data_IF_153802520997
#
_entry.id   IF_153802520997
#
_cell.length_a   1.000
_cell.length_b   1.000
_cell.length_c   1.000
_cell.angle_alpha   90.00
_cell.angle_beta   90.00
_cell.angle_gamma   90.00
#
_symmetry.space_group_name_H-M   'P 1'
#
loop_
_entity.id
_entity.type
_entity.pdbx_description
1 polymer ?
#
# COMPACT_ATOMS: atom_id res chain seq x y z
N UNK A 1 -26.45 -22.03 -16.67
CA UNK A 1 -26.35 -20.64 -18.43
C UNK A 1 -24.69 -20.74 -18.28
N UNK A 2 -23.66 -21.19 -18.60
CA UNK A 2 -22.19 -20.73 -18.48
C UNK A 2 -22.12 -19.63 -19.55
N UNK A 3 -21.66 -18.10 -19.21
CA UNK A 3 -21.45 -17.11 -20.32
C UNK A 3 -21.18 -16.08 -19.56
N UNK A 4 -19.85 -14.89 -19.81
CA UNK A 4 -19.87 -13.84 -20.03
C UNK A 4 -19.28 -13.06 -18.43
N UNK A 5 -18.47 -14.09 -17.60
CA UNK A 5 -17.46 -13.13 -16.88
C UNK A 5 -16.49 -13.30 -17.19
N UNK A 6 -15.78 -12.04 -17.59
CA UNK A 6 -14.40 -11.81 -17.85
C UNK A 6 -13.47 -11.69 -16.79
N UNK A 7 -13.05 -12.61 -16.17
CA UNK A 7 -12.75 -12.80 -14.99
C UNK A 7 -11.37 -11.41 -14.12
N UNK A 8 -12.20 -10.65 -13.01
CA UNK A 8 -11.35 -9.72 -12.44
C UNK A 8 -9.81 -10.05 -12.46
N UNK A 9 -9.08 -9.64 -12.78
CA UNK A 9 -7.99 -9.57 -12.98
C UNK A 9 -6.72 -8.83 -12.21
N UNK A 10 -6.48 -8.57 -11.02
CA UNK A 10 -6.28 -7.59 -10.37
C UNK A 10 -5.10 -7.48 -9.17
N UNK A 11 -4.71 -6.14 -9.45
CA UNK A 11 -2.90 -6.05 -8.72
C UNK A 11 -4.04 -5.41 -7.63
N UNK A 12 -3.87 -6.46 -6.30
CA UNK A 12 -4.31 -5.56 -4.86
C UNK A 12 -3.09 -4.84 -4.41
N UNK A 13 -3.02 -3.57 -3.95
CA UNK A 13 -2.02 -3.30 -3.39
C UNK A 13 -2.35 -2.93 -1.79
N UNK A 14 -1.87 -3.02 -0.66
CA UNK A 14 -1.88 -2.53 0.70
C UNK A 14 -0.68 -1.83 1.00
N UNK A 15 -0.97 -0.56 1.41
CA UNK A 15 0.29 0.24 2.27
C UNK A 15 0.25 -0.18 3.85
N UNK A 16 1.15 -0.59 4.15
CA UNK A 16 1.22 -0.89 5.91
C UNK A 16 2.32 -0.35 6.83
N UNK A 17 1.72 0.23 7.41
CA UNK A 17 2.71 0.98 8.52
C UNK A 17 3.21 -0.26 9.08
N UNK A 18 4.61 0.16 9.35
CA UNK A 18 5.52 -0.65 10.62
C UNK A 18 5.58 -0.12 11.73
N UNK A 19 6.41 1.10 11.01
CA UNK A 19 6.77 2.11 12.79
C UNK A 19 6.85 3.49 11.76
N UNK A 20 7.15 4.42 12.37
CA UNK A 20 6.68 5.97 12.04
C UNK A 20 7.67 6.37 10.61
N UNK A 21 8.89 5.73 11.10
CA UNK A 21 10.28 5.87 9.79
C UNK A 21 10.37 4.07 8.64
N UNK A 22 9.06 4.09 8.68
CA UNK A 22 8.91 2.96 7.46
C UNK A 22 7.48 2.67 7.11
N UNK A 23 6.79 2.92 6.30
CA UNK A 23 6.09 1.65 5.59
C UNK A 23 6.63 1.01 4.82
N UNK A 24 5.81 0.00 4.44
CA UNK A 24 5.91 -1.28 3.43
C UNK A 24 4.75 -1.36 2.39
N UNK A 25 5.35 -1.70 1.12
CA UNK A 25 3.91 -1.89 0.10
C UNK A 25 3.62 -3.32 0.01
N UNK A 26 2.65 -4.05 0.02
CA UNK A 26 2.28 -5.32 -0.14
C UNK A 26 1.39 -5.61 -1.57
N UNK A 27 1.54 -6.18 -2.09
CA UNK A 27 0.89 -6.37 -3.57
C UNK A 27 0.75 -7.49 -3.98
N UNK A 28 -0.43 -8.00 -4.58
CA UNK A 28 -0.62 -9.55 -5.07
C UNK A 28 -1.37 -9.57 -6.49
N UNK A 29 -0.99 -10.09 -6.77
CA UNK A 29 -2.01 -10.68 -8.52
C UNK A 29 -2.92 -11.45 -7.91
N UNK A 30 -4.13 -11.23 -8.43
CA UNK A 30 -5.56 -12.06 -8.24
C UNK A 30 -6.19 -12.01 -9.22
N UNK A 31 -6.87 -13.02 -9.21
CA UNK A 31 -8.03 -13.47 -10.10
C UNK A 31 -9.42 -14.10 -9.62
N UNK A 32 -10.67 -13.87 -10.22
CA UNK A 32 -12.07 -14.39 -9.95
C UNK A 32 -12.39 -13.90 -8.84
N UNK A 33 -12.80 -14.32 -8.10
CA UNK A 33 -13.80 -14.57 -6.56
C UNK A 33 -12.00 -14.33 -5.33
N UNK A 34 -11.05 -14.70 -5.73
CA UNK A 34 -10.21 -14.68 -5.11
C UNK A 34 -9.89 -13.03 -4.68
N UNK A 35 -10.02 -12.26 -5.62
CA UNK A 35 -9.67 -11.13 -6.04
C UNK A 35 -10.54 -9.65 -4.86
N UNK A 36 -11.64 -9.98 -4.96
CA UNK A 36 -12.66 -9.11 -3.70
C UNK A 36 -12.24 -9.91 -2.31
N UNK A 37 -11.49 -10.80 -1.98
CA UNK A 37 -11.09 -11.26 -0.76
C UNK A 37 -10.01 -11.04 -0.89
N UNK A 38 -9.37 -10.68 -1.71
CA UNK A 38 -7.75 -10.24 -1.74
C UNK A 38 -7.77 -8.47 -1.16
N UNK A 39 -8.79 -7.58 -1.87
CA UNK A 39 -8.88 -6.42 -1.82
C UNK A 39 -9.53 -6.24 -0.36
N UNK A 40 -10.83 -7.07 -0.10
CA UNK A 40 -11.26 -7.21 1.76
C UNK A 40 -9.86 -7.24 2.48
N UNK A 41 -9.47 -8.12 2.34
CA UNK A 41 -8.07 -7.97 3.38
C UNK A 41 -6.90 -7.49 3.32
N UNK A 42 -6.71 -6.45 2.31
CA UNK A 42 -6.12 -5.40 2.37
C UNK A 42 -6.62 -4.19 3.14
N UNK A 43 -8.13 -4.49 2.94
CA UNK A 43 -8.65 -3.07 3.57
C UNK A 43 -8.79 -3.41 4.86
N UNK A 44 -9.06 -4.34 5.47
CA UNK A 44 -9.19 -4.93 6.72
C UNK A 44 -8.24 -5.09 7.57
N UNK A 45 -6.82 -4.82 7.02
CA UNK A 45 -5.71 -5.88 7.65
C UNK A 45 -5.44 -4.09 8.80
N UNK A 46 -5.32 -4.34 9.89
CA UNK A 46 -5.02 -3.14 11.40
C UNK A 46 -4.46 -2.26 10.75
N UNK A 47 -2.83 -3.03 10.10
CA UNK A 47 -1.88 -1.76 9.53
C UNK A 47 -1.59 -0.99 8.37
N UNK A 48 -2.66 -1.55 7.53
CA UNK A 48 -2.56 -0.93 6.17
C UNK A 48 -3.19 0.01 6.37
N UNK A 49 -2.72 1.53 5.72
CA UNK A 49 -2.85 3.02 5.92
C UNK A 49 -3.84 3.13 4.54
N UNK A 50 -3.35 2.66 3.73
CA UNK A 50 -4.01 2.61 2.31
C UNK A 50 -4.25 1.37 1.43
N UNK A 51 -5.21 1.19 0.76
CA UNK A 51 -5.02 0.05 -0.37
C UNK A 51 -5.40 0.67 -1.18
N UNK A 52 -5.31 -0.43 -2.65
CA UNK A 52 -5.80 0.17 -3.75
C UNK A 52 -5.62 -0.94 -4.68
N UNK A 53 -6.86 -1.29 -5.72
CA UNK A 53 -6.64 -2.16 -7.27
C UNK A 53 -6.23 -1.68 -8.03
N UNK A 54 -5.39 -2.07 -8.89
CA UNK A 54 -5.08 -1.61 -10.46
C UNK A 54 -5.77 -3.01 -11.52
N UNK A 55 -5.58 -2.57 -12.47
CA UNK A 55 -5.72 -3.61 -13.66
C UNK A 55 -4.60 -4.29 -13.81
N UNK A 56 -4.49 -5.10 -14.89
CA UNK A 56 -3.24 -5.76 -15.36
C UNK A 56 -2.24 -4.82 -16.49
N UNK A 57 -2.98 -3.64 -16.44
CA UNK A 57 -2.36 -2.12 -17.47
C UNK A 57 -1.83 -1.60 -16.45
N UNK A 58 -2.09 -1.40 -14.79
CA UNK A 58 -1.25 -0.67 -13.84
C UNK A 58 -2.48 0.52 -13.93
N UNK A 59 -3.48 0.12 -14.42
CA UNK A 59 -4.68 1.04 -14.75
C UNK A 59 -5.32 1.20 -13.01
N UNK A 60 -5.56 2.35 -12.17
CA UNK A 60 -6.32 2.52 -11.09
C UNK A 60 -7.59 1.97 -11.52
N UNK A 61 -8.20 1.47 -10.01
CA UNK A 61 -9.77 0.56 -10.67
C UNK A 61 -10.18 1.51 -9.32
N UNK A 62 -9.82 1.37 -8.01
CA UNK A 62 -10.59 1.60 -6.90
C UNK A 62 -9.65 1.48 -5.64
N UNK A 63 -9.70 2.30 -4.69
CA UNK A 63 -8.86 2.20 -3.39
C UNK A 63 -9.30 3.27 -2.34
N UNK A 64 -8.53 3.14 -1.46
CA UNK A 64 -9.07 4.51 -0.01
C UNK A 64 -8.09 4.13 1.19
N UNK A 65 -9.11 4.28 2.49
CA UNK A 65 -7.77 4.06 3.51
C UNK A 65 -8.72 3.12 4.26
N UNK A 66 -7.15 2.33 4.85
CA UNK A 66 -7.39 1.36 5.42
C UNK A 66 -7.70 1.65 7.05
N UNK A 67 -7.74 0.33 7.93
CA UNK A 67 -7.88 0.44 9.30
C UNK A 67 -6.98 0.68 10.25
N UNK A 68 -5.62 0.49 9.20
CA UNK A 68 -4.61 1.90 9.89
C UNK A 68 -4.11 2.91 9.63
N UNK A 69 -5.06 3.70 8.97
CA UNK A 69 -4.61 5.41 8.33
C UNK A 69 -5.10 6.07 9.82
N UNK A 70 -5.52 5.46 10.99
CA UNK A 70 -5.22 6.55 12.62
C UNK A 70 -4.31 6.26 13.21
N UNK A 71 -3.47 5.34 12.75
CA UNK A 71 -1.82 5.37 13.27
C UNK A 71 -0.89 6.63 12.93
N UNK A 72 -1.12 7.23 12.16
CA UNK A 72 -0.80 8.06 10.88
C UNK A 72 -1.60 9.53 11.30
N UNK A 73 -0.40 10.16 10.79
CA UNK A 73 -1.18 12.16 10.81
C UNK A 73 -2.31 12.08 9.50
N UNK A 74 -3.43 12.82 9.28
CA UNK A 74 -3.79 12.98 8.15
C UNK A 74 -3.17 13.53 7.03
N UNK A 75 -2.42 14.19 7.20
CA UNK A 75 -1.23 15.03 6.52
C UNK A 75 -0.84 13.66 5.45
N UNK A 76 0.11 13.27 6.44
CA UNK A 76 0.62 11.26 5.45
C UNK A 76 -0.11 11.13 4.62
N UNK A 77 -1.82 10.60 5.04
CA UNK A 77 -2.36 9.92 4.28
C UNK A 77 -2.89 10.32 3.27
N UNK A 78 -2.97 11.93 3.03
CA UNK A 78 -3.10 12.73 2.34
C UNK A 78 -2.78 12.45 1.09
N UNK A 79 -0.77 12.95 1.58
CA UNK A 79 0.07 13.12 0.50
C UNK A 79 0.01 11.41 0.22
N UNK A 80 0.07 10.27 0.88
CA UNK A 80 0.37 9.01 0.17
C UNK A 80 -1.02 8.90 -0.42
N UNK A 81 -2.22 9.33 -0.70
CA UNK A 81 -2.50 9.03 -1.37
C UNK A 81 -2.64 9.95 -2.66
N UNK A 82 -1.93 10.63 -2.59
CA UNK A 82 -1.63 11.66 -4.26
C UNK A 82 -0.49 10.94 -4.50
N UNK A 83 0.40 9.92 -4.01
CA UNK A 83 1.41 9.50 -4.50
C UNK A 83 1.47 8.19 -4.75
N UNK A 84 0.52 8.01 -4.60
CA UNK A 84 -0.16 5.84 -4.69
C UNK A 84 0.26 6.00 -5.99
N UNK A 85 -0.62 6.97 -6.88
CA UNK A 85 -0.23 6.42 -8.27
C UNK A 85 1.21 6.36 -9.16
N UNK A 86 1.98 8.16 -8.28
CA UNK A 86 3.95 8.22 -9.06
C UNK A 86 4.35 7.25 -8.37
N UNK A 87 4.44 7.09 -7.17
CA UNK A 87 5.37 6.32 -6.41
C UNK A 87 6.31 5.17 -6.97
N UNK A 88 7.88 5.93 -7.52
CA UNK A 88 8.52 4.68 -8.13
C UNK A 88 8.27 3.53 -7.16
N UNK A 89 8.54 3.53 -6.11
CA UNK A 89 8.11 1.79 -5.78
C UNK A 89 7.23 1.24 -6.03
N UNK A 90 6.06 1.46 -5.78
CA UNK A 90 4.43 1.27 -6.18
C UNK A 90 4.70 1.03 -7.85
N UNK A 91 5.11 1.75 -9.20
CA UNK A 91 4.97 1.60 -10.47
C UNK A 91 6.16 0.51 -10.38
N UNK A 92 7.64 0.49 -9.81
CA UNK A 92 8.04 -1.27 -9.53
C UNK A 92 7.30 -2.20 -9.56
N UNK A 93 6.62 -2.60 -8.68
CA UNK A 93 5.97 -3.29 -7.93
C UNK A 93 4.89 -3.64 -9.21
N UNK A 94 4.31 -2.98 -9.12
CA UNK A 94 3.14 -3.09 -10.48
C UNK A 94 3.96 -3.79 -11.82
N UNK A 95 4.61 -3.23 -12.33
CA UNK A 95 5.02 -3.59 -13.27
C UNK A 95 5.93 -5.63 -13.00
N UNK A 96 6.46 -5.69 -11.93
CA UNK A 96 6.59 -7.02 -11.70
C UNK A 96 5.47 -8.24 -11.66
N UNK A 97 4.77 -7.48 -11.03
CA UNK A 97 3.23 -7.73 -11.30
C UNK A 97 2.66 -8.37 -12.45
N UNK A 98 2.66 -7.34 -13.52
CA UNK A 98 2.34 -7.38 -14.83
C UNK A 98 3.18 -8.46 -15.40
N UNK A 99 4.35 -8.78 -15.23
CA UNK A 99 5.25 -9.43 -15.68
C UNK A 99 4.98 -10.69 -15.67
N UNK A 100 4.98 -10.96 -14.38
CA UNK A 100 4.28 -12.50 -13.52
C UNK A 100 5.66 -12.69 -13.68
N UNK A 101 6.95 -11.79 -13.42
CA UNK A 101 7.88 -12.81 -12.44
C UNK A 101 7.25 -13.09 -11.01
N UNK A 102 6.65 -12.78 -10.66
CA UNK A 102 5.91 -12.85 -9.18
C UNK A 102 4.50 -12.76 -8.49
N UNK A 103 4.07 -13.62 -8.13
CA UNK A 103 2.05 -13.00 -7.63
C UNK A 103 2.03 -12.41 -6.85
N UNK A 104 3.16 -12.25 -5.82
CA UNK A 104 3.00 -11.37 -4.54
C UNK A 104 4.27 -10.70 -4.36
N UNK A 105 4.62 -10.14 -3.87
CA UNK A 105 5.70 -8.94 -3.08
C UNK A 105 5.22 -8.13 -2.45
N UNK A 106 6.88 -7.75 -1.50
CA UNK A 106 6.55 -6.85 -0.35
C UNK A 106 7.37 -6.33 -0.12
N UNK A 107 7.96 -4.93 -0.21
CA UNK A 107 9.10 -4.17 0.04
C UNK A 107 8.63 -2.82 0.70
N UNK A 108 9.68 -2.37 1.12
CA UNK A 108 9.77 -1.07 1.77
C UNK A 108 9.25 0.04 0.78
N UNK A 109 8.65 1.24 1.13
CA UNK A 109 8.24 2.02 0.57
C UNK A 109 9.22 2.87 0.53
N UNK A 110 9.73 3.18 -0.88
CA UNK A 110 10.71 4.93 -0.38
C UNK A 110 9.80 5.83 -0.73
N UNK A 111 10.09 6.85 0.41
CA UNK A 111 9.22 7.88 0.07
C UNK A 111 9.64 8.98 0.93
N UNK A 112 9.32 10.50 0.55
CA UNK A 112 9.97 11.83 1.18
C UNK A 112 9.69 11.80 2.32
N UNK A 113 8.30 11.67 2.03
CA UNK A 113 6.86 12.43 3.27
C UNK A 113 7.46 11.83 4.69
N UNK A 114 8.58 10.73 5.03
CA UNK A 114 8.43 10.35 6.78
C UNK A 114 8.59 11.37 7.29
N UNK A 115 7.59 10.92 8.47
CA UNK A 115 7.94 12.11 9.83
C UNK A 115 9.24 12.18 9.88
N UNK A 116 9.89 13.63 10.06
CA UNK A 116 11.30 13.21 10.87
C UNK A 116 11.58 13.09 12.70
N UNK A 117 12.34 11.84 12.71
CA UNK A 117 12.93 11.30 13.97
C UNK A 117 12.51 12.60 14.63
N UNK A 118 11.62 13.23 16.18
CA UNK A 118 12.27 13.90 17.29
C UNK A 118 13.65 13.85 16.94
N UNK A 119 14.67 14.97 17.54
CA UNK A 119 16.20 14.81 18.19
C UNK A 119 15.73 14.27 19.26
N UNK A 120 16.02 13.05 19.59
CA UNK A 120 16.62 12.72 21.12
C UNK A 120 17.00 13.99 21.77
N UNK A 121 16.67 14.27 22.77
CA UNK A 121 17.43 15.28 23.93
C UNK A 121 18.87 15.03 23.85
N UNK A 122 19.62 15.41 24.23
CA UNK A 122 21.09 15.67 24.43
C UNK A 122 21.09 14.45 25.39
N UNK A 123 22.01 13.30 25.53
CA UNK A 123 22.11 12.69 26.71
C UNK A 123 22.45 13.38 28.10
N UNK A 124 22.40 14.84 28.09
CA UNK A 124 23.39 15.67 28.97
C UNK A 124 22.69 16.47 29.47
N UNK A 125 20.97 16.06 29.08
CA UNK A 125 20.21 17.16 30.00
C UNK A 125 20.04 17.18 31.16
N UNK A 126 20.39 18.09 32.02
CA UNK A 126 20.32 17.82 33.60
C UNK A 126 18.60 17.86 33.94
N UNK A 127 18.59 16.82 34.76
CA UNK A 127 16.79 16.91 35.20
C UNK A 127 16.96 18.34 36.63
N UNK A 128 16.32 18.88 36.07
CA UNK A 128 15.80 20.11 36.73
C UNK A 128 14.88 19.32 38.40
#
# INVERSE_FOLDING_TARGET
MFGLFGGKDWNVLAVIFERVDLFQVSAQRVKGAAADKARDGAQAHPRTILWAVFDQKGKYLQGGQGSGATAVSSEIVKKLERDLGTNSTILGILKLLETKQTDKLAKPLVWIGYPRKAALPPKDAPED
#
